data_IF_620342575253
#
_entry.id   IF_620342575253
#
_cell.length_a   1.000
_cell.length_b   1.000
_cell.length_c   1.000
_cell.angle_alpha   90.00
_cell.angle_beta   90.00
_cell.angle_gamma   90.00
#
_symmetry.space_group_name_H-M   'P 1'
#
loop_
_entity.id
_entity.type
_entity.pdbx_description
1 polymer ?
#
# COMPACT_ATOMS: atom_id res chain seq x y z
N UNK A 1 -6.34 -24.40 -9.81
CA UNK A 1 -5.41 -24.34 -11.08
C UNK A 1 -5.12 -23.14 -11.28
N UNK A 2 -3.80 -22.30 -11.20
CA UNK A 2 -2.82 -21.08 -10.97
C UNK A 2 -3.43 -20.43 -12.28
N UNK A 3 -3.80 -19.27 -12.33
CA UNK A 3 -3.58 -18.38 -13.86
C UNK A 3 -2.36 -18.14 -14.22
N UNK A 4 -2.06 -18.73 -15.05
CA UNK A 4 -0.53 -18.05 -15.99
C UNK A 4 -0.47 -16.40 -16.00
N UNK A 5 -1.77 -15.57 -15.99
CA UNK A 5 -1.45 -14.26 -15.76
C UNK A 5 -1.30 -13.67 -14.52
N UNK A 6 -1.48 -14.45 -13.06
CA UNK A 6 -1.50 -14.15 -12.23
C UNK A 6 0.26 -14.73 -11.50
N UNK A 7 0.58 -16.04 -11.89
CA UNK A 7 2.09 -16.17 -11.98
C UNK A 7 2.97 -15.26 -12.67
N UNK A 8 2.64 -14.71 -14.14
CA UNK A 8 3.14 -13.74 -14.85
C UNK A 8 3.37 -12.53 -14.50
N UNK A 9 2.07 -11.91 -13.83
CA UNK A 9 2.30 -10.53 -12.49
C UNK A 9 3.34 -10.81 -11.39
N UNK A 10 3.23 -11.87 -10.92
CA UNK A 10 4.24 -11.72 -9.95
C UNK A 10 5.15 -12.04 -9.71
N UNK A 11 5.90 -12.38 -11.19
CA UNK A 11 7.22 -12.48 -11.55
C UNK A 11 7.29 -11.39 -11.88
N UNK A 12 6.36 -10.46 -12.35
CA UNK A 12 7.01 -8.75 -12.94
C UNK A 12 7.29 -8.58 -11.63
N UNK A 13 6.23 -8.38 -10.62
CA UNK A 13 6.88 -7.90 -9.47
C UNK A 13 7.97 -8.29 -8.66
N UNK A 14 8.44 -9.62 -8.14
CA UNK A 14 9.37 -10.40 -7.98
C UNK A 14 10.66 -9.20 -8.18
N UNK A 15 10.92 -9.14 -10.05
CA UNK A 15 11.70 -9.18 -10.55
C UNK A 15 12.34 -7.61 -10.58
N UNK A 16 11.24 -6.66 -10.45
CA UNK A 16 11.28 -5.01 -10.48
C UNK A 16 11.28 -5.11 -9.06
N UNK A 17 11.06 -5.60 -7.93
CA UNK A 17 11.32 -5.60 -6.22
C UNK A 17 12.73 -6.17 -5.96
N UNK A 18 13.58 -7.24 -7.00
CA UNK A 18 14.79 -7.75 -6.82
C UNK A 18 16.09 -6.34 -7.20
N UNK A 19 15.46 -5.82 -8.57
CA UNK A 19 15.91 -4.74 -9.18
C UNK A 19 16.40 -3.30 -8.55
N UNK A 20 15.21 -3.32 -8.22
CA UNK A 20 14.89 -1.91 -6.78
C UNK A 20 15.89 -2.39 -6.10
N UNK A 21 15.38 -3.09 -4.88
CA UNK A 21 16.95 -4.18 -3.94
C UNK A 21 18.21 -3.83 -4.28
N UNK A 22 18.37 -3.97 -5.87
CA UNK A 22 19.79 -4.11 -5.99
C UNK A 22 20.45 -2.83 -6.67
N UNK A 23 19.30 -1.98 -6.83
CA UNK A 23 19.96 -0.51 -7.47
C UNK A 23 20.05 0.40 -5.92
N UNK A 24 18.69 0.04 -5.08
CA UNK A 24 19.07 0.46 -4.09
C UNK A 24 20.42 0.39 -3.34
N UNK A 25 20.91 -1.34 -3.52
CA UNK A 25 22.24 -1.40 -2.28
C UNK A 25 23.26 -1.35 -3.50
N UNK A 26 23.46 -1.21 -4.58
CA UNK A 26 24.47 -0.64 -5.41
C UNK A 26 24.78 0.69 -5.03
N UNK A 27 23.56 1.97 -5.40
CA UNK A 27 23.97 3.55 -4.85
C UNK A 27 23.86 3.67 -3.70
N UNK A 28 23.69 3.11 -3.01
CA UNK A 28 23.22 3.75 -1.42
C UNK A 28 23.14 4.95 -1.46
N UNK A 29 21.61 5.34 -2.00
CA UNK A 29 20.85 6.58 -1.94
C UNK A 29 20.73 7.11 -0.42
N UNK A 30 21.34 7.92 0.06
CA UNK A 30 20.96 8.33 1.22
C UNK A 30 19.71 8.84 1.41
N UNK A 31 19.39 8.52 2.37
CA UNK A 31 17.45 9.07 2.65
C UNK A 31 16.80 7.97 1.70
N UNK A 32 16.92 7.11 0.89
CA UNK A 32 15.54 6.73 0.46
C UNK A 32 15.47 5.73 1.17
N UNK A 33 13.98 5.81 1.49
CA UNK A 33 12.83 4.73 2.15
C UNK A 33 13.02 3.49 1.65
N UNK A 34 13.69 2.92 1.49
CA UNK A 34 13.44 1.46 1.16
C UNK A 34 11.76 0.82 0.76
N UNK A 35 11.34 0.99 1.89
CA UNK A 35 9.71 0.57 2.06
C UNK A 35 8.79 1.78 1.10
N UNK A 36 9.08 2.92 1.08
CA UNK A 36 8.66 3.24 -0.66
C UNK A 36 8.87 3.32 -1.98
N UNK A 37 10.23 3.02 -2.19
CA UNK A 37 10.02 2.33 -3.46
C UNK A 37 9.93 0.85 -3.39
N UNK A 38 9.70 -0.19 -2.13
CA UNK A 38 9.20 -1.01 -2.83
C UNK A 38 7.56 -1.16 -2.46
N UNK A 39 6.98 -0.32 -2.20
CA UNK A 39 5.76 0.13 -2.12
C UNK A 39 5.18 0.75 -3.27
N UNK A 40 5.84 1.12 -3.59
CA UNK A 40 5.68 2.16 -5.44
C UNK A 40 5.84 1.36 -6.35
N UNK A 41 6.39 0.21 -6.44
CA UNK A 41 7.36 -1.32 -7.08
C UNK A 41 5.15 -2.38 -6.91
N UNK A 42 5.03 -2.61 -5.62
CA UNK A 42 3.98 -3.24 -5.36
C UNK A 42 2.63 -2.78 -6.54
N UNK A 43 2.87 -1.71 -6.06
CA UNK A 43 1.27 -0.70 -6.52
C UNK A 43 1.36 -0.38 -7.72
N UNK A 44 2.36 0.11 -8.55
CA UNK A 44 2.61 0.18 -10.13
C UNK A 44 2.61 -0.48 -10.93
N UNK A 45 2.53 -1.61 -10.61
CA UNK A 45 3.03 -3.24 -11.17
C UNK A 45 1.35 -3.15 -11.63
N UNK A 46 0.37 -2.92 -10.84
CA UNK A 46 -0.97 -2.79 -10.81
C UNK A 46 -1.73 -2.33 -11.92
N UNK A 47 -0.68 -0.96 -12.29
CA UNK A 47 -1.49 -0.22 -13.34
C UNK A 47 -0.53 -0.30 -14.96
N UNK A 48 0.55 -0.76 -14.50
CA UNK A 48 1.43 -0.77 -15.82
C UNK A 48 1.26 -2.20 -16.82
N UNK A 49 0.03 -2.81 -16.85
CA UNK A 49 -0.36 -4.22 -17.24
C UNK A 49 -0.23 -4.34 -18.83
N UNK A 50 -1.10 -2.98 -19.91
CA UNK A 50 -1.86 -3.65 -20.01
C UNK A 50 -2.06 -2.29 -22.05
N UNK A 51 -1.54 -1.55 -21.71
CA UNK A 51 -1.60 -0.52 -22.97
C UNK A 51 -0.05 -0.08 -23.68
N UNK A 52 -0.40 0.29 -24.72
CA UNK A 52 0.87 0.68 -25.10
C UNK A 52 1.75 1.61 -24.13
N UNK A 53 3.30 1.99 -24.96
CA UNK A 53 4.52 2.36 -23.81
C UNK A 53 3.79 3.49 -23.81
N UNK A 54 3.32 4.25 -24.53
CA UNK A 54 3.00 6.26 -24.38
C UNK A 54 1.86 6.22 -23.39
N UNK A 55 0.69 5.75 -23.22
CA UNK A 55 -0.29 5.07 -22.38
C UNK A 55 0.36 5.03 -21.02
N UNK A 56 0.88 3.92 -20.79
CA UNK A 56 1.60 3.65 -19.65
C UNK A 56 2.60 4.38 -19.26
N UNK A 57 3.33 4.96 -19.91
CA UNK A 57 4.22 6.39 -19.80
C UNK A 57 3.32 7.38 -18.86
N UNK A 58 2.10 7.78 -19.63
CA UNK A 58 1.20 9.06 -18.94
C UNK A 58 0.70 8.39 -17.85
N UNK A 59 0.06 7.08 -17.36
CA UNK A 59 -0.36 6.49 -16.63
C UNK A 59 0.65 6.44 -15.09
N UNK A 60 1.71 5.97 -15.26
CA UNK A 60 2.79 5.81 -14.44
C UNK A 60 3.18 7.11 -13.81
N UNK A 61 3.61 8.73 -15.30
CA UNK A 61 4.13 9.77 -14.64
C UNK A 61 2.59 10.21 -13.81
N UNK A 62 1.40 9.82 -14.20
CA UNK A 62 0.23 10.52 -13.34
C UNK A 62 0.09 10.12 -11.72
N UNK A 63 0.39 8.26 -12.10
CA UNK A 63 0.23 7.81 -11.03
C UNK A 63 1.68 8.27 -9.63
N UNK A 64 2.36 8.94 -10.50
CA UNK A 64 4.23 9.27 -9.41
C UNK A 64 3.60 10.85 -9.09
N UNK A 65 2.93 11.47 -9.87
CA UNK A 65 2.77 12.85 -9.76
C UNK A 65 1.72 12.63 -8.19
N UNK A 66 0.57 11.87 -8.56
CA UNK A 66 -0.49 12.03 -7.47
C UNK A 66 0.25 11.32 -6.11
N UNK A 67 1.11 10.09 -5.98
CA UNK A 67 1.50 9.37 -4.50
C UNK A 67 2.15 10.58 -4.37
N UNK A 68 3.11 11.11 -4.59
CA UNK A 68 3.94 12.00 -4.43
C UNK A 68 3.50 13.27 -3.16
N UNK A 69 2.40 13.71 -4.11
CA UNK A 69 1.40 14.44 -3.89
C UNK A 69 0.78 14.33 -2.66
N UNK A 70 0.15 13.12 -2.89
CA UNK A 70 -0.40 12.77 -1.26
C UNK A 70 0.50 12.33 -0.21
N UNK A 71 1.38 12.27 -0.31
CA UNK A 71 2.91 11.35 0.65
C UNK A 71 2.99 12.65 0.75
N UNK A 72 3.53 13.92 0.50
CA UNK A 72 3.69 15.06 0.86
C UNK A 72 3.03 16.01 1.34
N UNK A 73 2.16 15.79 1.27
CA UNK A 73 0.69 16.74 1.90
C UNK A 73 0.59 15.87 3.20
N UNK A 74 0.53 14.69 3.17
CA UNK A 74 0.25 13.89 4.88
C UNK A 74 1.23 14.13 5.36
N UNK A 75 2.52 14.01 5.27
CA UNK A 75 3.43 13.94 5.74
C UNK A 75 4.21 15.72 6.48
N UNK A 76 3.92 16.53 5.76
CA UNK A 76 3.83 17.90 6.01
C UNK A 76 2.86 18.96 6.50
N UNK A 77 1.82 18.09 6.43
CA UNK A 77 0.86 18.74 7.29
C UNK A 77 0.59 18.17 8.82
N UNK A 78 1.09 16.80 8.86
CA UNK A 78 1.40 15.53 10.48
C UNK A 78 1.47 16.61 11.48
N UNK A 79 1.65 18.15 11.27
CA UNK A 79 1.63 18.70 12.42
C UNK A 79 0.89 20.01 13.05
N UNK A 80 -0.19 19.71 11.71
CA UNK A 80 -1.14 20.43 11.74
C UNK A 80 -2.93 19.77 11.60
N UNK A 81 -2.92 19.35 12.16
CA UNK A 81 -4.06 17.82 12.06
C UNK A 81 -5.40 18.27 11.70
N UNK A 82 -5.99 19.82 11.70
CA UNK A 82 -6.91 19.97 11.09
C UNK A 82 -7.26 20.19 9.66
N UNK A 83 -6.00 21.05 9.48
CA UNK A 83 -5.55 21.11 7.48
C UNK A 83 -4.96 19.91 7.06
N UNK A 84 -4.47 18.64 7.78
CA UNK A 84 -4.09 17.62 7.03
C UNK A 84 -5.67 16.58 7.16
N UNK A 85 -6.43 16.59 7.96
CA UNK A 85 -7.89 15.84 7.86
C UNK A 85 -8.48 16.78 6.28
N UNK A 86 -8.48 18.09 6.18
CA UNK A 86 -9.46 18.88 5.07
C UNK A 86 -8.94 18.46 4.10
N UNK A 87 -6.99 18.81 3.62
CA UNK A 87 -6.37 18.73 2.40
C UNK A 87 -6.50 17.31 2.08
N UNK A 88 -6.14 16.40 2.95
CA UNK A 88 -5.79 14.78 2.52
C UNK A 88 -7.38 13.95 2.14
N UNK A 89 -8.39 15.02 2.74
CA UNK A 89 -9.65 14.35 2.50
C UNK A 89 -10.11 14.78 0.92
N UNK A 90 -9.83 16.04 0.77
CA UNK A 90 -9.70 16.97 -0.54
C UNK A 90 -9.06 15.96 -1.68
N UNK A 91 -8.10 15.68 -1.20
CA UNK A 91 -7.07 15.55 -2.29
C UNK A 91 -7.55 13.87 -2.26
N UNK A 92 -7.96 13.55 -1.46
CA UNK A 92 -8.70 11.83 -2.00
C UNK A 92 -9.39 11.96 -2.71
N UNK A 93 -10.45 12.35 -2.29
CA UNK A 93 -11.55 13.00 -3.45
C UNK A 93 -11.21 13.51 -4.76
N UNK A 94 -10.16 13.94 -4.97
CA UNK A 94 -9.53 14.34 -6.55
C UNK A 94 -8.54 13.10 -6.76
N UNK A 95 -7.81 12.78 -6.03
CA UNK A 95 -7.29 11.27 -6.85
C UNK A 95 -8.53 9.96 -7.40
N UNK A 96 -9.48 9.84 -6.22
CA UNK A 96 -10.59 8.73 -6.82
C UNK A 96 -11.80 8.99 -8.34
N UNK A 97 -11.51 11.09 -8.19
CA UNK A 97 -12.52 11.53 -9.17
C UNK A 97 -12.09 11.45 -10.56
N UNK A 98 -10.35 11.69 -10.38
CA UNK A 98 -9.55 11.75 -11.78
C UNK A 98 -8.70 10.63 -11.99
N UNK A 99 -8.94 9.60 -10.83
CA UNK A 99 -7.73 8.96 -11.85
C UNK A 99 -8.72 7.70 -12.65
N UNK A 100 -7.87 7.20 -13.39
CA UNK A 100 -8.36 6.25 -14.24
C UNK A 100 -9.44 5.07 -13.66
N UNK A 101 -9.43 4.54 -12.27
CA UNK A 101 -9.92 3.86 -12.32
C UNK A 101 -10.06 3.53 -10.40
N UNK A 102 -10.62 3.30 -9.45
CA UNK A 102 -10.74 3.10 -7.76
C UNK A 102 -9.52 2.75 -7.25
N UNK A 103 -9.36 1.73 -7.77
CA UNK A 103 -7.56 1.21 -7.50
C UNK A 103 -6.38 1.67 -7.45
N UNK A 104 -6.61 2.24 -8.57
CA UNK A 104 -5.60 3.29 -8.89
C UNK A 104 -5.34 4.77 -7.59
N UNK A 105 -6.98 5.38 -7.47
CA UNK A 105 -7.10 6.05 -6.30
C UNK A 105 -6.70 5.44 -5.29
N UNK A 106 -7.15 4.54 -4.53
CA UNK A 106 -6.79 3.87 -3.33
C UNK A 106 -5.42 3.08 -3.16
N UNK A 107 -4.43 3.00 -4.11
CA UNK A 107 -3.42 2.99 -4.35
C UNK A 107 -2.27 4.18 -3.92
N UNK A 108 -2.70 5.20 -4.55
CA UNK A 108 -2.34 6.43 -4.46
C UNK A 108 -2.53 6.89 -2.75
N UNK A 109 -3.79 6.53 -2.17
CA UNK A 109 -4.02 7.37 -1.27
C UNK A 109 -2.95 6.43 -0.05
N UNK A 110 -2.82 4.87 -0.25
CA UNK A 110 -2.06 4.18 0.73
C UNK A 110 -0.68 4.32 0.70
N UNK A 111 -0.05 4.95 -0.10
CA UNK A 111 1.35 5.70 -0.28
C UNK A 111 0.97 6.93 0.35
N UNK A 112 0.47 7.66 0.45
CA UNK A 112 0.49 8.86 1.32
C UNK A 112 0.28 8.59 2.50
N UNK A 113 -0.92 7.44 3.34
CA UNK A 113 -0.59 7.16 4.52
C UNK A 113 0.31 6.51 4.69
N UNK A 114 1.08 5.63 4.45
CA UNK A 114 2.58 5.12 4.68
C UNK A 114 3.35 5.56 5.25
N UNK A 115 3.13 7.18 4.80
CA UNK A 115 4.21 8.33 4.88
C UNK A 115 3.78 8.50 6.92
N UNK A 116 2.50 8.23 7.49
CA UNK A 116 2.94 8.34 8.85
C UNK A 116 4.07 7.29 9.60
N UNK A 117 4.20 6.45 9.30
CA UNK A 117 5.29 5.62 9.70
C UNK A 117 6.73 6.01 9.61
N UNK A 118 6.81 7.12 9.12
CA UNK A 118 8.22 7.60 8.97
C UNK A 118 8.57 9.31 9.30
N UNK A 119 9.67 9.63 9.24
CA UNK A 119 9.87 10.95 10.04
C UNK A 119 8.99 12.16 9.22
N UNK A 120 8.43 13.18 9.74
CA UNK A 120 7.51 14.14 9.30
C UNK A 120 7.96 15.76 9.07
N UNK A 121 9.31 15.63 8.81
CA UNK A 121 10.26 17.04 8.52
C UNK A 121 9.99 16.51 6.85
N UNK A 122 10.00 18.05 6.52
CA UNK A 122 10.05 18.54 4.77
C UNK A 122 10.99 17.92 4.22
N UNK A 123 12.50 17.64 4.29
CA UNK A 123 13.33 17.21 3.69
C UNK A 123 13.08 15.55 3.44
N UNK A 124 12.44 14.92 4.79
CA UNK A 124 11.91 13.49 4.62
C UNK A 124 10.59 13.30 3.69
N UNK A 125 10.23 14.23 3.83
CA UNK A 125 9.08 14.30 2.50
C UNK A 125 9.25 14.75 0.75
N UNK A 126 10.35 15.64 0.86
CA UNK A 126 10.79 15.69 -0.27
C UNK A 126 11.49 14.42 -0.95
N UNK A 127 12.03 13.97 -0.30
CA UNK A 127 13.39 12.39 -0.45
C UNK A 127 12.14 11.53 -1.12
N UNK A 128 11.54 11.48 -0.08
CA UNK A 128 10.18 10.21 -0.40
C UNK A 128 9.64 10.03 -1.52
N UNK A 129 8.85 11.77 -2.00
CA UNK A 129 8.58 12.27 -3.24
C UNK A 129 9.44 11.46 -4.54
N UNK A 130 10.76 11.94 -3.72
CA UNK A 130 11.56 11.31 -5.23
C UNK A 130 12.07 9.77 -5.43
N UNK A 131 12.15 8.88 -3.81
CA UNK A 131 11.67 7.62 -4.10
C UNK A 131 10.33 6.83 -4.92
N UNK A 132 9.92 7.87 -5.07
CA UNK A 132 7.82 6.90 -5.41
C UNK A 132 8.27 7.88 -7.11
N UNK A 133 9.18 8.67 -7.65
CA UNK A 133 10.00 8.62 -8.68
C UNK A 133 10.43 7.12 -9.53
N UNK A 134 11.57 7.82 -8.74
CA UNK A 134 12.44 6.47 -8.51
C UNK A 134 11.48 4.96 -9.13
N UNK A 135 10.82 4.38 -8.20
CA UNK A 135 9.98 3.60 -7.89
C UNK A 135 9.14 3.62 -9.56
N UNK A 136 8.72 4.46 -9.79
CA UNK A 136 7.74 4.59 -10.96
C UNK A 136 8.74 4.29 -12.21
N UNK A 137 9.72 4.68 -12.35
CA UNK A 137 11.10 4.66 -13.49
C UNK A 137 11.25 3.25 -13.24
N UNK A 138 11.84 2.58 -12.26
CA UNK A 138 12.62 1.20 -12.17
C UNK A 138 10.90 0.05 -12.96
N UNK A 139 10.28 0.25 -12.24
CA UNK A 139 8.80 -0.44 -13.05
C UNK A 139 8.21 -0.68 -14.39
N UNK A 140 8.31 0.74 -15.23
CA UNK A 140 8.50 0.95 -16.43
C UNK A 140 9.25 0.41 -17.15
N UNK A 141 10.76 0.23 -16.43
CA UNK A 141 11.63 -0.45 -17.12
C UNK A 141 11.92 -1.86 -17.07
N UNK A 142 11.37 -2.78 -16.08
CA UNK A 142 11.09 -4.03 -15.50
C UNK A 142 9.69 -4.33 -16.63
N UNK A 143 8.54 -3.57 -16.60
CA UNK A 143 7.61 -3.80 -17.58
C UNK A 143 7.85 -3.73 -19.27
N UNK A 144 8.37 -2.85 -18.98
CA UNK A 144 8.85 -2.86 -21.04
C UNK A 144 10.14 -4.37 -21.05
N UNK A 145 11.33 -4.14 -20.67
CA UNK A 145 11.77 -5.48 -20.67
C UNK A 145 11.15 -6.81 -21.01
N UNK A 146 10.31 -6.80 -19.73
CA UNK A 146 9.28 -8.06 -19.82
C UNK A 146 7.84 -7.82 -20.92
N UNK A 147 7.76 -6.75 -21.31
CA UNK A 147 6.91 -7.30 -22.21
C UNK A 147 6.78 -7.01 -23.42
N UNK A 148 8.69 -6.87 -24.32
CA UNK A 148 9.09 -7.29 -25.55
C UNK A 148 8.23 -8.57 -25.95
N UNK A 149 8.20 -9.41 -25.71
CA UNK A 149 7.30 -10.86 -26.16
C UNK A 149 6.27 -11.19 -26.09
N UNK A 150 5.11 -10.14 -25.64
CA UNK A 150 4.02 -10.36 -24.96
C UNK A 150 3.04 -9.44 -25.84
N UNK A 151 2.85 -9.98 -27.15
CA UNK A 151 1.43 -9.23 -28.06
C UNK A 151 0.07 -9.74 -27.38
N UNK A 152 -0.49 -9.81 -26.27
CA UNK A 152 -1.92 -9.68 -25.98
C UNK A 152 -2.23 -8.66 -25.34
N UNK A 153 -3.15 -7.61 -26.08
CA UNK A 153 -3.71 -7.02 -25.02
C UNK A 153 -4.96 -7.50 -24.21
N UNK A 154 -4.67 -7.68 -22.91
CA UNK A 154 -5.44 -7.23 -21.95
C UNK A 154 -6.07 -6.34 -21.47
N UNK A 155 -7.31 -5.90 -22.95
CA UNK A 155 -8.03 -4.28 -21.94
C UNK A 155 -8.35 -4.89 -21.13
N UNK A 156 -7.45 -3.76 -20.36
CA UNK A 156 -8.50 -3.07 -18.71
C UNK A 156 -9.44 -2.49 -19.13
N UNK A 157 -10.23 -2.96 -18.66
CA UNK A 157 -12.31 -2.08 -18.77
C UNK A 157 -11.63 -1.13 -17.42
N UNK A 158 -11.04 0.09 -17.90
CA UNK A 158 -11.31 0.85 -16.26
C UNK A 158 -11.99 1.59 -16.53
N UNK A 159 -13.09 1.84 -14.74
CA UNK A 159 -14.50 2.22 -14.96
C UNK A 159 -14.25 3.13 -13.67
N UNK A 160 -14.01 4.25 -14.08
CA UNK A 160 -13.80 6.28 -13.31
C UNK A 160 -14.88 5.56 -12.21
N UNK A 161 -14.41 6.00 -10.79
CA UNK A 161 -15.47 6.45 -9.95
C UNK A 161 -16.50 7.68 -9.83
N UNK A 162 -17.77 6.77 -9.70
CA UNK A 162 -18.68 7.81 -9.32
C UNK A 162 -18.29 8.98 -8.47
N UNK A 163 -18.53 10.02 -8.63
CA UNK A 163 -18.37 11.17 -8.07
C UNK A 163 -19.14 11.11 -6.40
N UNK A 164 -20.09 10.65 -6.34
CA UNK A 164 -20.63 10.17 -5.35
C UNK A 164 -19.64 9.24 -4.50
N UNK A 165 -19.46 8.05 -4.99
CA UNK A 165 -18.96 7.14 -4.67
C UNK A 165 -17.41 7.68 -3.90
N UNK A 166 -16.72 8.36 -4.98
CA UNK A 166 -15.51 9.28 -4.18
C UNK A 166 -15.63 10.15 -3.50
N UNK A 167 -16.79 11.05 -2.91
CA UNK A 167 -16.66 11.74 -1.60
C UNK A 167 -17.39 10.70 -0.94
N UNK A 168 -17.60 9.76 -0.87
CA UNK A 168 -17.93 8.78 0.10
C UNK A 168 -17.12 7.90 1.13
N UNK A 169 -16.02 7.81 0.18
CA UNK A 169 -14.67 7.15 0.96
C UNK A 169 -13.42 7.80 0.92
N UNK A 170 -13.65 9.65 0.42
CA UNK A 170 -12.88 10.66 1.20
C UNK A 170 -13.82 10.99 2.25
N UNK A 171 -15.29 11.01 2.61
CA UNK A 171 -15.58 11.14 3.91
C UNK A 171 -15.17 10.32 4.95
N UNK A 172 -15.41 9.08 4.36
CA UNK A 172 -14.83 7.52 5.43
C UNK A 172 -13.01 7.79 6.06
N UNK A 173 -12.41 8.77 4.74
CA UNK A 173 -11.14 8.78 5.21
C UNK A 173 -11.02 9.93 6.13
N UNK A 174 -11.66 10.66 5.93
CA UNK A 174 -11.48 11.92 6.92
C UNK A 174 -12.07 11.80 8.39
N UNK A 175 -13.39 10.43 8.56
CA UNK A 175 -13.67 10.33 9.59
C UNK A 175 -12.57 9.84 10.16
N UNK A 176 -11.86 8.70 9.68
CA UNK A 176 -11.05 7.19 9.99
C UNK A 176 -9.24 8.48 11.02
N UNK A 177 -9.48 9.58 10.06
CA UNK A 177 -8.18 10.95 10.44
C UNK A 177 -8.84 11.66 11.82
N UNK A 178 -10.00 11.74 11.56
CA UNK A 178 -10.92 12.37 12.88
C UNK A 178 -10.53 11.44 14.31
N UNK A 179 -10.91 10.27 13.79
CA UNK A 179 -11.00 9.31 15.15
C UNK A 179 -9.31 9.32 15.52
N UNK A 180 -8.57 8.97 14.59
CA UNK A 180 -7.06 8.77 14.68
C UNK A 180 -6.21 9.62 15.35
N UNK A 181 -6.79 10.80 15.13
CA UNK A 181 -6.91 11.94 15.95
C UNK A 181 -7.09 12.39 17.41
N UNK A 182 -8.48 11.94 17.27
CA UNK A 182 -9.67 12.78 18.40
C UNK A 182 -8.76 11.62 19.96
N UNK A 183 -9.02 9.95 19.21
CA UNK A 183 -8.16 9.36 20.61
C UNK A 183 -6.54 9.37 20.56
N UNK A 184 -6.32 9.93 19.66
CA UNK A 184 -4.32 9.88 19.34
C UNK A 184 -3.81 8.65 19.50
N UNK A 185 -4.20 7.81 18.36
CA UNK A 185 -4.06 6.43 18.32
C UNK A 185 -2.81 6.32 17.81
N UNK A 186 -1.86 5.53 18.64
CA UNK A 186 0.05 5.85 17.95
C UNK A 186 -0.08 5.18 16.60
N UNK A 187 -0.99 4.01 15.91
CA UNK A 187 -1.17 3.74 14.80
C UNK A 187 -2.25 3.92 13.82
N UNK A 188 -2.93 4.99 13.83
CA UNK A 188 -4.03 5.45 13.29
C UNK A 188 -4.27 5.40 12.10
N UNK A 189 -3.04 5.42 11.21
CA UNK A 189 -3.09 5.43 10.04
C UNK A 189 -3.37 4.10 9.32
N UNK A 190 -3.70 3.12 10.13
CA UNK A 190 -4.23 1.65 10.00
C UNK A 190 -5.97 1.41 9.62
N UNK A 191 -6.07 2.88 10.22
CA UNK A 191 -7.66 2.72 9.85
C UNK A 191 -8.17 3.17 8.51
N UNK A 192 -7.23 3.98 7.96
CA UNK A 192 -7.52 5.04 6.40
C UNK A 192 -6.57 3.73 5.46
N UNK A 193 -5.99 2.65 5.84
CA UNK A 193 -5.59 1.65 5.17
C UNK A 193 -6.21 0.56 5.17
N UNK A 194 -7.06 0.06 6.53
CA UNK A 194 -7.74 -1.24 6.54
C UNK A 194 -9.39 -0.36 5.37
N UNK A 195 -9.58 0.70 5.45
CA UNK A 195 -10.58 1.24 4.38
C UNK A 195 -9.98 1.18 2.82
N UNK A 196 -8.91 1.28 2.72
CA UNK A 196 -8.59 1.85 1.29
C UNK A 196 -8.18 0.11 0.67
N UNK A 197 -7.72 -0.87 1.64
CA UNK A 197 -7.56 -2.44 1.16
C UNK A 197 -8.59 -2.90 1.28
N UNK A 198 -9.69 -2.60 1.82
CA UNK A 198 -11.16 -3.59 1.55
C UNK A 198 -11.92 -2.36 0.31
N UNK A 199 -11.64 -1.38 0.05
CA UNK A 199 -12.25 -0.76 -0.94
C UNK A 199 -11.36 -1.06 -2.68
N UNK A 200 -10.63 -1.18 -2.51
CA UNK A 200 -9.52 -1.79 -3.25
C UNK A 200 -9.55 -3.42 -3.95
N UNK A 201 -10.02 -3.99 -2.83
CA UNK A 201 -10.42 -5.33 -3.44
C UNK A 201 -11.75 -5.84 -3.14
N UNK A 202 -12.83 -4.80 -3.31
CA UNK A 202 -14.02 -4.75 -3.54
C UNK A 202 -14.79 -5.50 -5.01
N UNK A 203 -13.62 -4.99 -5.96
CA UNK A 203 -13.79 -5.01 -7.25
C UNK A 203 -13.59 -6.88 -7.28
N UNK A 204 -13.11 -7.81 -6.63
CA UNK A 204 -12.82 -9.31 -6.49
C UNK A 204 -14.02 -9.86 -6.30
N UNK A 205 -15.27 -9.87 -6.78
CA UNK A 205 -16.38 -10.43 -6.14
C UNK A 205 -16.74 -10.60 -4.80
N UNK A 206 -16.52 -10.75 -3.81
CA UNK A 206 -16.75 -10.75 -2.64
C UNK A 206 -16.94 -9.44 -2.16
N UNK A 207 -18.48 -9.56 -1.15
CA UNK A 207 -18.97 -8.67 -0.86
C UNK A 207 -18.10 -7.91 -0.08
N UNK A 208 -17.95 -6.77 0.63
CA UNK A 208 -17.41 -5.67 1.67
C UNK A 208 -17.38 -6.56 3.03
N UNK A 209 -18.42 -7.05 3.32
CA UNK A 209 -18.59 -7.55 4.91
C UNK A 209 -17.40 -8.40 4.82
N UNK A 210 -17.27 -9.54 4.12
CA UNK A 210 -16.43 -10.92 3.83
C UNK A 210 -15.13 -10.15 3.97
N UNK A 211 -14.63 -9.05 3.18
CA UNK A 211 -13.64 -8.66 2.87
C UNK A 211 -13.08 -8.00 4.32
N UNK A 212 -13.78 -7.19 5.08
CA UNK A 212 -14.08 -7.00 5.96
C UNK A 212 -13.61 -8.04 7.21
N UNK A 213 -14.69 -8.95 7.10
CA UNK A 213 -14.34 -10.12 8.21
C UNK A 213 -13.05 -10.52 8.01
N UNK A 214 -12.39 -10.74 6.57
CA UNK A 214 -11.33 -11.40 6.56
C UNK A 214 -10.05 -10.38 6.64
N UNK A 215 -9.90 -9.31 6.96
CA UNK A 215 -8.68 -8.37 7.22
C UNK A 215 -8.64 -8.44 8.76
N UNK A 216 -9.80 -7.84 9.68
CA UNK A 216 -9.87 -8.01 11.54
C UNK A 216 -9.54 -9.21 11.35
N UNK A 217 -9.49 -10.42 11.01
CA UNK A 217 -8.54 -11.51 11.62
C UNK A 217 -7.19 -11.78 11.09
N UNK A 218 -7.19 -11.36 9.43
CA UNK A 218 -5.90 -11.49 9.17
C UNK A 218 -4.90 -10.55 9.75
N UNK A 219 -5.34 -9.56 10.13
CA UNK A 219 -3.82 -8.50 11.08
C UNK A 219 -3.53 -9.27 11.98
N UNK A 220 -4.60 -9.59 12.97
CA UNK A 220 -3.54 -9.71 14.28
C UNK A 220 -3.23 -10.96 14.02
N UNK A 221 -3.23 -12.19 13.32
CA UNK A 221 -3.02 -13.51 12.98
C UNK A 221 -0.90 -12.97 11.73
N UNK A 222 -1.35 -12.14 11.34
CA UNK A 222 -0.05 -11.43 10.22
C UNK A 222 0.89 -10.91 11.07
N UNK A 223 0.23 -10.09 12.32
CA UNK A 223 1.38 -9.36 12.80
C UNK A 223 1.69 -10.25 14.16
N UNK A 224 1.41 -11.56 14.72
CA UNK A 224 1.83 -12.84 14.97
C UNK A 224 3.14 -13.35 14.72
N UNK A 225 2.27 -13.60 13.42
CA UNK A 225 3.77 -14.15 12.71
C UNK A 225 4.44 -13.89 12.28
N UNK A 226 4.40 -12.48 11.75
CA UNK A 226 5.59 -11.65 11.30
C UNK A 226 6.52 -11.06 13.18
N UNK A 227 5.86 -11.34 13.93
CA UNK A 227 6.75 -11.07 15.77
C UNK A 227 7.86 -12.74 16.10
N UNK A 228 6.65 -13.51 15.79
CA UNK A 228 7.86 -14.72 15.60
C UNK A 228 8.94 -15.18 14.45
N UNK A 229 8.68 -14.72 13.47
CA UNK A 229 9.75 -14.59 12.03
C UNK A 229 10.90 -13.81 12.22
N UNK A 230 10.64 -12.90 13.21
CA UNK A 230 11.28 -11.08 13.29
C UNK A 230 12.19 -12.05 14.72
N UNK A 231 11.60 -12.76 15.61
CA UNK A 231 12.46 -13.52 16.65
C UNK A 231 13.14 -14.47 16.28
N UNK A 232 12.57 -14.86 15.25
CA UNK A 232 13.55 -16.16 14.11
C UNK A 232 14.74 -15.64 13.88
N UNK A 233 14.65 -14.42 13.11
CA UNK A 233 15.58 -14.12 11.84
C UNK A 233 16.65 -13.20 13.52
N UNK A 234 16.29 -12.90 14.05
CA UNK A 234 16.94 -12.21 15.37
C UNK A 234 17.91 -13.69 16.29
N UNK A 235 17.49 -14.62 16.11
CA UNK A 235 18.23 -15.93 16.99
C UNK A 235 19.13 -15.81 15.93
N UNK A 236 18.62 -16.17 14.43
CA UNK A 236 19.79 -17.04 13.48
C UNK A 236 20.59 -15.96 12.76
N UNK A 237 19.62 -15.16 12.12
CA UNK A 237 20.37 -13.75 11.52
C UNK A 237 19.85 -12.95 11.02
N UNK A 238 19.68 -11.55 11.53
CA UNK A 238 19.11 -10.80 11.10
C UNK A 238 18.95 -10.74 9.82
N UNK A 239 19.98 -10.55 8.65
CA UNK A 239 19.73 -10.53 7.34
C UNK A 239 19.00 -11.14 7.03
N UNK A 240 18.43 -12.36 7.21
CA UNK A 240 16.99 -13.04 6.98
C UNK A 240 15.68 -11.84 6.60
N UNK A 241 15.86 -10.76 7.08
CA UNK A 241 14.62 -9.61 7.15
C UNK A 241 14.77 -9.13 5.50
N UNK A 242 16.21 -9.42 5.10
CA UNK A 242 15.88 -9.28 3.10
C UNK A 242 14.93 -10.11 2.49
N UNK A 243 15.02 -10.99 2.94
CA UNK A 243 13.42 -11.85 2.26
C UNK A 243 12.43 -11.79 2.28
N UNK A 244 12.00 -11.11 3.80
CA UNK A 244 10.59 -10.49 3.93
C UNK A 244 9.95 -9.85 2.62
N UNK A 245 10.46 -9.35 1.94
CA UNK A 245 9.72 -8.67 0.61
C UNK A 245 8.93 -10.03 0.29
N UNK A 246 9.62 -11.49 -0.21
CA UNK A 246 9.20 -12.06 -0.89
C UNK A 246 8.12 -13.00 -0.31
N UNK A 247 7.67 -12.92 0.77
CA UNK A 247 6.45 -12.95 1.53
C UNK A 247 5.66 -12.07 0.83
N UNK A 248 6.00 -10.96 1.28
CA UNK A 248 4.67 -9.45 0.67
C UNK A 248 4.44 -9.91 -0.76
N UNK A 249 5.32 -10.50 -1.71
CA UNK A 249 5.04 -11.01 -3.20
C UNK A 249 3.90 -12.18 -2.73
N UNK A 250 4.41 -13.41 -2.35
CA UNK A 250 3.31 -14.23 -1.92
C UNK A 250 1.78 -13.44 -2.09
N UNK A 251 1.58 -12.74 -0.80
CA UNK A 251 0.58 -12.46 -0.65
C UNK A 251 -0.41 -11.73 -1.96
N UNK A 252 0.44 -10.92 -2.50
CA UNK A 252 -0.15 -10.79 -3.80
C UNK A 252 -0.51 -11.20 -4.88
N UNK A 253 0.54 -12.50 -5.05
CA UNK A 253 0.22 -13.79 -5.63
C UNK A 253 -1.50 -14.24 -5.57
N UNK A 254 -1.67 -14.51 -4.88
CA UNK A 254 -2.92 -14.98 -3.98
C UNK A 254 -3.65 -14.12 -4.29
N UNK A 255 -3.95 -12.70 -3.99
CA UNK A 255 -4.66 -11.79 -4.25
C UNK A 255 -4.84 -11.56 -5.82
N UNK A 256 -3.84 -11.85 -6.71
CA UNK A 256 -4.22 -11.83 -8.40
C UNK A 256 -4.45 -13.34 -8.66
N UNK A 257 -4.48 -14.18 -8.18
CA UNK A 257 -4.73 -15.33 -8.36
C UNK A 257 -6.53 -15.96 -8.21
N UNK A 258 -7.13 -15.46 -7.49
CA UNK A 258 -8.47 -15.94 -7.28
C UNK A 258 -9.07 -14.94 -6.28
N UNK A 259 -8.10 -13.79 -5.89
CA UNK A 259 -9.08 -13.36 -5.10
C UNK A 259 -9.07 -13.46 -3.42
N UNK A 260 -8.14 -14.24 -2.98
CA UNK A 260 -7.67 -14.53 -1.49
C UNK A 260 -7.35 -13.15 -0.83
N UNK A 261 -8.38 -12.66 -0.26
CA UNK A 261 -8.04 -11.36 0.52
C UNK A 261 -7.50 -11.66 1.70
N UNK A 262 -8.33 -12.21 2.54
CA UNK A 262 -7.93 -13.14 4.08
C UNK A 262 -6.11 -13.54 3.60
N UNK A 263 -5.40 -14.38 2.76
CA UNK A 263 -4.44 -14.41 2.82
C UNK A 263 -3.01 -13.56 2.35
N UNK A 264 -3.81 -12.63 1.31
CA UNK A 264 -3.24 -11.19 0.70
C UNK A 264 -3.34 -10.16 2.18
N UNK A 265 -3.98 -10.37 2.94
CA UNK A 265 -4.15 -9.70 4.16
C UNK A 265 -2.89 -9.54 5.21
N UNK A 266 -2.77 -11.19 5.29
CA UNK A 266 -2.06 -11.70 6.50
C UNK A 266 -0.53 -11.74 6.26
N UNK A 267 -0.24 -11.96 4.75
CA UNK A 267 1.26 -11.72 4.52
C UNK A 267 1.66 -10.61 3.97
N UNK A 268 0.94 -9.22 3.82
CA UNK A 268 1.15 -7.84 3.94
C UNK A 268 1.05 -7.86 5.27
N UNK A 269 0.52 -8.01 6.46
CA UNK A 269 0.81 -7.62 7.77
C UNK A 269 1.96 -8.15 8.23
N UNK A 270 2.31 -9.47 7.88
CA UNK A 270 3.23 -10.13 8.21
C UNK A 270 4.63 -9.46 8.03
N UNK A 271 4.43 -9.07 6.87
CA UNK A 271 5.65 -8.34 5.73
C UNK A 271 5.99 -6.60 6.31
N UNK A 272 4.88 -5.83 6.47
CA UNK A 272 4.92 -4.90 7.16
C UNK A 272 5.00 -5.05 8.95
N UNK A 273 5.27 -5.79 9.33
CA UNK A 273 5.40 -5.61 10.89
C UNK A 273 6.84 -6.17 10.79
N UNK A 274 7.33 -6.97 10.18
CA UNK A 274 9.10 -7.24 10.36
C UNK A 274 9.91 -6.09 9.96
N UNK A 275 9.07 -5.65 8.83
CA UNK A 275 9.48 -4.05 7.87
C UNK A 275 9.50 -2.92 8.82
N UNK A 276 8.48 -3.01 9.64
CA UNK A 276 8.72 -1.54 10.65
C UNK A 276 9.64 -1.64 11.94
N UNK A 277 10.01 -2.87 12.34
CA UNK A 277 11.07 -3.18 13.16
C UNK A 277 12.27 -2.99 12.73
N UNK A 278 12.55 -3.42 11.75
CA UNK A 278 13.71 -2.96 10.62
C UNK A 278 13.88 -1.75 10.94
N UNK A 279 13.20 -0.64 10.45
CA UNK A 279 13.21 0.63 10.04
C UNK A 279 13.28 1.45 11.28
N UNK A 280 12.57 1.15 12.47
CA UNK A 280 13.15 1.83 13.85
C UNK A 280 14.47 1.14 14.34
N UNK A 281 15.40 0.56 13.61
CA UNK A 281 16.78 0.01 13.88
C UNK A 281 16.76 -1.22 15.33
N UNK A 282 17.36 -1.78 14.94
CA UNK A 282 17.95 -3.02 15.99
C UNK A 282 17.60 -2.93 17.25
N UNK A 283 17.48 -1.60 17.78
CA UNK A 283 17.94 -1.33 19.18
C UNK A 283 16.46 -0.94 19.95
N UNK A 284 15.77 -0.59 19.14
CA UNK A 284 14.07 -0.29 19.16
C UNK A 284 13.34 -1.65 19.52
N UNK A 285 13.01 -2.35 21.20
CA UNK A 285 12.24 -3.65 21.79
C UNK A 285 11.19 -3.14 20.60
N UNK A 286 10.50 -4.47 19.76
CA UNK A 286 9.64 -4.36 19.26
C UNK A 286 8.53 -4.76 20.51
N UNK A 287 7.87 -3.30 20.44
CA UNK A 287 6.34 -3.67 21.45
C UNK A 287 5.32 -4.71 20.21
N UNK A 288 5.32 -5.52 20.71
CA UNK A 288 5.16 -6.55 20.56
C UNK A 288 3.13 -5.68 20.37
N UNK A 289 3.22 -6.53 21.80
CA UNK A 289 1.53 -6.06 22.60
C UNK A 289 1.18 -4.48 21.77
N UNK A 290 1.91 -3.54 21.94
CA UNK A 290 1.06 -2.51 21.78
C UNK A 290 0.54 -2.45 20.39
N UNK A 291 1.77 -2.68 19.05
CA UNK A 291 1.51 -3.15 18.19
C UNK A 291 0.40 -3.86 17.61
N UNK A 292 0.53 -5.09 18.52
CA UNK A 292 -1.12 -5.93 17.54
C UNK A 292 -2.60 -5.18 18.43
N UNK A 293 -2.38 -4.56 19.69
CA UNK A 293 -3.24 -4.24 19.82
C UNK A 293 -3.96 -3.26 19.40
N UNK A 294 -2.96 -1.96 19.05
CA UNK A 294 -3.16 -0.94 18.19
C UNK A 294 -3.60 -0.93 16.77
N UNK A 295 -2.98 -1.83 16.10
CA UNK A 295 -3.25 -2.18 14.47
C UNK A 295 -4.30 -3.08 14.44
N UNK A 296 -4.73 -4.24 15.12
CA UNK A 296 -5.79 -4.23 15.53
C UNK A 296 -7.18 -4.06 15.44
N UNK A 297 -7.43 -3.03 16.58
CA UNK A 297 -8.72 -2.22 17.21
C UNK A 297 -8.50 -0.75 16.15
N UNK A 298 -7.49 -0.34 15.55
CA UNK A 298 -7.23 0.18 14.15
C UNK A 298 -8.13 0.02 12.46
N UNK A 299 -7.47 -1.48 12.81
CA UNK A 299 -8.03 -2.21 11.54
C UNK A 299 -9.74 -2.15 11.92
N UNK A 300 -10.08 -2.71 13.18
CA UNK A 300 -11.33 -3.00 13.15
C UNK A 300 -12.20 -2.10 13.32
N UNK A 301 -12.03 -0.74 13.23
CA UNK A 301 -12.40 0.70 13.22
C UNK A 301 -12.44 0.94 12.27
N UNK A 302 -11.45 0.61 11.06
CA UNK A 302 -11.48 1.40 9.46
C UNK A 302 -12.55 0.21 8.92
N UNK A 303 -12.50 -1.02 9.38
CA UNK A 303 -13.48 -1.79 8.73
C UNK A 303 -15.14 -1.11 9.06
N UNK A 304 -15.13 -1.45 10.44
CA UNK A 304 -16.76 -0.65 10.76
C UNK A 304 -16.72 0.61 10.04
N UNK A 305 -16.19 1.51 9.66
CA UNK A 305 -16.39 2.97 8.74
C UNK A 305 -16.87 2.27 7.43
N UNK A 306 -16.55 0.80 6.83
CA UNK A 306 -16.70 0.64 5.45
C UNK A 306 -17.61 0.07 5.57
N UNK A 307 -18.55 -0.59 6.63
CA UNK A 307 -19.63 -1.47 6.90
C UNK A 307 -20.65 -0.16 6.80
N UNK A 308 -20.74 1.12 7.80
CA UNK A 308 -21.67 1.64 7.75
C UNK A 308 -22.41 2.31 7.13
N UNK A 309 -21.39 2.82 5.48
CA UNK A 309 -21.92 3.20 4.44
C UNK A 309 -22.97 2.58 3.93
N UNK A 310 -22.80 0.88 4.11
CA UNK A 310 -24.01 0.39 3.25
C UNK A 310 -25.47 0.25 3.78
N UNK A 311 -25.03 0.70 5.16
CA UNK A 311 -26.51 0.30 5.81
C UNK A 311 -27.71 1.30 5.01
N UNK A 312 -26.94 2.36 4.70
CA UNK A 312 -27.44 3.88 4.12
C UNK A 312 -27.80 3.53 2.48
N UNK A 313 -27.04 2.95 1.73
CA UNK A 313 -27.60 2.38 0.31
C UNK A 313 -28.69 1.61 0.23
#
# INVERSE_FOLDING_TARGET
MFSTSAFRQTSILLSAMLFGAAVWGFFRIPGANLLVVVFTFLFSALLAGTSPFTDRLRLALTFAVYSATAQFLISVLFQFPFWQIILSSAFAYLAFSTLPDLRAGCVVMIIGYLSYFAPHDFHSAVSRSIDIFIGVIIIMLVTTLCEINSKKDVGNNFSPCSGCRALVLATQLAAGNLISQMFRLRQGAWIMLTILFITMSENSKAPAEKLALQRIFAVPAGIILGGFLLETFCRIDYRLVYLVPFLGAIGFFFLYNGGNFFIFSLFFMLTLTVFSDWMTGPYHRFHFWDTLFSRTAASLLGALLVLTDRRTA
#
